data_IF_850750334371
#
_entry.id   IF_850750334371
#
_cell.length_a   1.000
_cell.length_b   1.000
_cell.length_c   1.000
_cell.angle_alpha   90.00
_cell.angle_beta   90.00
_cell.angle_gamma   90.00
#
_symmetry.space_group_name_H-M   'P 1'
#
loop_
_entity.id
_entity.type
_entity.pdbx_description
1 polymer ?
#
# COMPACT_ATOMS: atom_id res chain seq x y z
N UNK A 1 14.79 15.58 -1.62
CA UNK A 1 14.98 14.29 -2.67
C UNK A 1 13.43 14.12 -2.73
N UNK A 2 12.80 13.33 -3.84
CA UNK A 2 11.55 12.76 -3.73
C UNK A 2 11.88 10.96 -3.85
N UNK A 3 10.91 10.60 -3.22
CA UNK A 3 10.82 9.39 -3.31
C UNK A 3 9.27 9.02 -3.33
N UNK A 4 8.48 8.01 -4.06
CA UNK A 4 7.80 7.63 -5.01
C UNK A 4 7.61 6.61 -3.20
N UNK A 5 6.22 6.84 -3.34
CA UNK A 5 5.51 6.13 -2.28
C UNK A 5 4.86 4.67 -2.14
N UNK A 6 4.79 4.54 -3.67
CA UNK A 6 4.15 3.24 -3.91
C UNK A 6 3.09 3.05 -3.25
N UNK A 7 2.85 1.70 -2.77
CA UNK A 7 1.75 1.34 -2.09
C UNK A 7 1.74 2.17 -0.80
N UNK A 8 2.60 2.99 0.02
CA UNK A 8 1.67 4.41 1.08
C UNK A 8 0.87 5.41 0.57
N UNK A 9 0.48 5.32 -0.64
CA UNK A 9 -0.46 5.90 -1.79
C UNK A 9 -1.84 4.95 -0.48
N UNK A 10 -2.33 3.96 -0.25
CA UNK A 10 -3.24 3.48 0.22
C UNK A 10 -3.66 3.44 1.66
N UNK A 11 -2.56 4.22 2.53
CA UNK A 11 -3.51 4.66 3.98
C UNK A 11 -2.81 5.91 4.02
N UNK A 12 -2.62 6.65 2.98
CA UNK A 12 -2.27 8.07 3.09
C UNK A 12 -3.20 9.04 2.33
N UNK A 13 -3.41 7.90 1.02
CA UNK A 13 -4.47 8.70 0.31
C UNK A 13 -5.86 8.10 0.16
N UNK A 14 -5.75 6.97 -0.18
CA UNK A 14 -7.45 6.37 -0.91
C UNK A 14 -8.09 6.17 0.12
N UNK A 15 -7.19 5.79 1.15
CA UNK A 15 -8.37 5.10 2.87
C UNK A 15 -8.94 7.09 3.45
N UNK A 16 -7.94 7.68 3.28
CA UNK A 16 -8.64 9.01 3.71
C UNK A 16 -9.91 9.42 2.94
N UNK A 17 -9.48 9.33 1.38
CA UNK A 17 -10.68 9.36 0.79
C UNK A 17 -12.05 8.63 0.86
N UNK A 18 -11.69 7.53 0.85
CA UNK A 18 -12.79 6.16 0.77
C UNK A 18 -13.78 6.28 2.05
N UNK A 19 -12.79 6.95 3.28
CA UNK A 19 -13.55 7.54 4.46
C UNK A 19 -14.22 8.54 4.27
N UNK A 20 -13.81 9.84 3.84
CA UNK A 20 -14.71 11.20 3.53
C UNK A 20 -15.54 10.76 2.84
N UNK A 21 -15.81 10.23 1.31
CA UNK A 21 -16.81 9.83 0.25
C UNK A 21 -17.96 9.09 0.27
N UNK A 22 -17.05 7.60 0.96
CA UNK A 22 -18.40 6.40 0.57
C UNK A 22 -18.75 6.13 2.19
N UNK A 23 -19.98 5.90 2.13
CA UNK A 23 -20.42 4.62 3.20
C UNK A 23 -19.58 3.60 2.90
N UNK A 24 -18.55 3.23 4.06
CA UNK A 24 -17.87 1.50 4.52
C UNK A 24 -18.80 0.63 4.73
N UNK A 25 -20.38 0.03 4.35
CA UNK A 25 -20.81 -0.80 4.98
C UNK A 25 -22.11 -0.94 3.22
N UNK A 26 -21.69 0.07 2.69
CA UNK A 26 -22.89 0.16 1.55
C UNK A 26 -22.39 -0.84 0.31
N UNK A 27 -23.10 -1.29 0.32
CA UNK A 27 -22.85 -2.09 -1.29
C UNK A 27 -22.36 -1.55 -2.60
N UNK A 28 -21.31 -1.50 -2.87
CA UNK A 28 -20.93 -0.65 -3.71
C UNK A 28 -21.23 -1.27 -5.11
N UNK A 29 -21.44 -2.46 -5.51
CA UNK A 29 -22.43 -2.75 -7.03
C UNK A 29 -23.31 -2.08 -7.24
N UNK A 30 -24.01 -1.50 -6.01
CA UNK A 30 -24.70 -0.35 -6.89
C UNK A 30 -24.53 0.64 -7.42
N UNK A 31 -23.36 1.02 -7.15
CA UNK A 31 -22.83 2.01 -8.42
C UNK A 31 -22.64 1.73 -9.81
N UNK A 32 -23.14 2.46 -10.96
CA UNK A 32 -22.91 1.96 -12.00
C UNK A 32 -21.20 1.79 -12.69
N UNK A 33 -20.33 2.51 -12.62
CA UNK A 33 -18.99 1.69 -12.55
C UNK A 33 -18.49 0.81 -11.77
N UNK A 34 -19.32 -0.28 -11.18
CA UNK A 34 -19.02 -1.56 -10.59
C UNK A 34 -20.36 -2.30 -10.98
N UNK A 35 -21.09 -1.75 -11.67
CA UNK A 35 -21.93 -2.96 -12.26
C UNK A 35 -21.58 -4.32 -12.65
N UNK A 36 -20.62 -4.52 -13.22
CA UNK A 36 -20.19 -5.46 -13.41
C UNK A 36 -19.99 -6.89 -12.23
N UNK A 37 -19.69 -6.22 -11.59
CA UNK A 37 -19.69 -6.83 -9.75
C UNK A 37 -20.77 -7.54 -9.47
N UNK A 38 -22.25 -6.94 -10.18
CA UNK A 38 -23.29 -7.59 -9.20
C UNK A 38 -23.64 -8.83 -9.51
N UNK A 39 -22.84 -9.83 -10.34
CA UNK A 39 -22.53 -11.10 -10.44
C UNK A 39 -22.36 -12.14 -9.15
N UNK A 40 -21.49 -11.40 -8.74
CA UNK A 40 -20.53 -12.00 -7.80
C UNK A 40 -21.83 -12.55 -6.27
N UNK A 41 -21.38 -13.55 -5.40
CA UNK A 41 -22.36 -13.91 -4.48
C UNK A 41 -22.35 -12.40 -3.58
N UNK A 42 -21.16 -12.29 -2.99
CA UNK A 42 -20.95 -11.18 -2.01
C UNK A 42 -21.04 -10.02 -2.32
N UNK A 43 -21.51 -9.38 -1.46
CA UNK A 43 -21.25 -7.57 -1.01
C UNK A 43 -20.18 -7.13 -1.53
N UNK A 44 -19.49 -5.94 -2.35
CA UNK A 44 -18.45 -5.42 -2.25
C UNK A 44 -18.72 -4.20 -1.93
N UNK A 45 -17.98 -4.26 -0.25
CA UNK A 45 -18.19 -2.84 0.63
C UNK A 45 -16.99 -2.38 0.50
N UNK A 46 -16.84 -0.95 1.04
CA UNK A 46 -15.47 -0.35 1.29
C UNK A 46 -14.93 -0.71 2.40
N UNK A 47 -15.28 -1.16 3.03
CA UNK A 47 -14.67 -1.43 4.39
C UNK A 47 -13.71 -3.27 3.98
N UNK A 48 -14.77 -4.08 3.01
CA UNK A 48 -13.70 -5.51 2.93
C UNK A 48 -12.56 -5.16 1.96
N UNK A 49 -12.58 -3.61 0.84
CA UNK A 49 -11.86 -3.45 0.47
C UNK A 49 -10.60 -2.82 1.03
N UNK A 50 -10.72 -2.11 2.35
CA UNK A 50 -9.65 -1.40 2.61
C UNK A 50 -9.05 -2.47 3.83
N UNK A 51 -9.59 -3.20 3.96
CA UNK A 51 -9.35 -4.23 4.82
C UNK A 51 -8.92 -5.62 4.44
N UNK A 52 -8.83 -5.47 2.83
CA UNK A 52 -8.16 -6.68 1.77
C UNK A 52 -9.14 -7.75 2.19
N UNK A 53 -10.29 -8.26 2.28
CA UNK A 53 -11.18 -9.27 2.78
C UNK A 53 -12.35 -9.29 1.71
N UNK A 54 -12.37 -8.69 0.73
CA UNK A 54 -13.13 -8.67 -0.82
C UNK A 54 -13.01 -9.56 -1.42
N UNK A 55 -12.29 -10.60 -1.07
CA UNK A 55 -11.86 -11.39 -2.10
C UNK A 55 -11.22 -11.23 -3.65
N UNK A 56 -10.20 -10.38 -3.53
CA UNK A 56 -9.91 -10.09 -4.91
C UNK A 56 -7.87 -10.51 -5.08
N UNK A 57 -7.56 -10.76 -6.00
CA UNK A 57 -6.44 -11.08 -5.94
C UNK A 57 -5.56 -10.35 -5.46
N UNK A 58 -4.05 -10.52 -5.11
CA UNK A 58 -3.42 -9.32 -5.00
C UNK A 58 -3.05 -8.60 -5.92
N UNK A 59 -2.69 -9.13 -7.34
CA UNK A 59 -2.53 -8.20 -8.09
C UNK A 59 -2.72 -8.83 -9.51
N UNK A 60 -3.11 -8.01 -10.47
CA UNK A 60 -3.45 -8.14 -12.13
C UNK A 60 -2.46 -7.03 -13.04
N UNK A 61 -2.43 -7.60 -14.26
CA UNK A 61 -1.98 -5.96 -15.41
C UNK A 61 -2.76 -5.68 -15.56
N UNK A 62 -2.23 -3.81 -15.34
CA UNK A 62 -3.99 -2.94 -15.50
C UNK A 62 -3.93 -2.93 -17.28
N UNK A 63 -5.24 -2.95 -17.58
CA UNK A 63 -5.11 -3.11 -18.96
C UNK A 63 -6.26 -2.20 -19.40
N UNK A 64 -6.70 -1.39 -18.60
CA UNK A 64 -8.14 -0.15 -18.96
C UNK A 64 -9.46 -1.24 -18.92
N UNK A 65 -9.28 -2.71 -18.81
CA UNK A 65 -10.72 -3.32 -18.82
C UNK A 65 -11.37 -3.85 -17.62
N UNK A 66 -12.30 -3.11 -17.39
CA UNK A 66 -13.21 -3.01 -16.11
C UNK A 66 -12.88 -4.49 -15.46
N UNK A 67 -12.61 -4.54 -14.16
CA UNK A 67 -11.60 -5.15 -13.35
C UNK A 67 -13.00 -7.04 -13.39
N UNK A 68 -14.24 -6.85 -12.81
CA UNK A 68 -14.76 -7.52 -12.96
C UNK A 68 -14.96 -8.77 -14.29
N UNK A 69 -14.35 -7.91 -15.72
CA UNK A 69 -14.44 -8.59 -16.45
C UNK A 69 -12.94 -9.25 -16.85
N UNK A 70 -11.81 -8.54 -16.34
CA UNK A 70 -10.34 -9.06 -16.47
C UNK A 70 -10.72 -10.31 -15.50
N UNK A 71 -11.36 -10.47 -14.36
CA UNK A 71 -11.07 -11.53 -13.35
C UNK A 71 -11.88 -13.01 -13.57
N UNK A 72 -12.94 -13.05 -14.83
CA UNK A 72 -13.39 -13.70 -15.50
C UNK A 72 -12.34 -14.27 -16.98
N UNK A 73 -11.16 -13.85 -16.79
CA UNK A 73 -10.37 -14.17 -17.86
C UNK A 73 -9.43 -15.30 -16.84
N UNK A 74 -9.01 -16.35 -18.30
CA UNK A 74 -8.01 -16.81 -17.62
C UNK A 74 -6.57 -16.53 -17.45
N UNK A 75 -6.14 -16.97 -16.19
CA UNK A 75 -4.82 -16.45 -15.72
C UNK A 75 -4.04 -17.60 -15.33
N UNK A 76 -2.60 -17.58 -15.44
CA UNK A 76 -1.88 -18.82 -14.67
C UNK A 76 -1.35 -18.43 -13.60
N UNK A 77 -2.78 -18.63 -12.70
CA UNK A 77 -2.64 -18.72 -11.34
C UNK A 77 -1.94 -19.48 -10.78
N UNK A 78 -0.97 -19.19 -9.81
CA UNK A 78 0.44 -19.84 -9.16
C UNK A 78 1.60 -20.04 -10.04
N UNK A 79 1.41 -19.57 -10.51
CA UNK A 79 2.84 -19.32 -11.88
C UNK A 79 3.98 -18.08 -11.21
N UNK A 80 3.26 -17.07 -10.52
CA UNK A 80 4.11 -16.33 -9.66
C UNK A 80 3.57 -15.56 -8.40
N UNK A 81 4.10 -15.72 -7.39
CA UNK A 81 3.93 -14.91 -6.15
C UNK A 81 2.81 -13.71 -6.11
N UNK A 82 2.78 -13.06 -7.04
CA UNK A 82 1.51 -11.96 -7.41
C UNK A 82 0.35 -12.57 -8.35
N UNK A 83 0.32 -13.81 -8.70
CA UNK A 83 -0.79 -14.34 -9.80
C UNK A 83 -1.48 -15.39 -8.29
N UNK A 84 -2.21 -14.94 -7.36
CA UNK A 84 -2.83 -15.59 -6.35
C UNK A 84 -4.37 -15.80 -6.50
N UNK A 85 -5.10 -16.64 -6.34
CA UNK A 85 -6.27 -16.93 -6.44
C UNK A 85 -6.63 -16.47 -5.35
N UNK A 86 -7.40 -15.62 -4.64
CA UNK A 86 -8.21 -15.67 -3.30
C UNK A 86 -8.86 -16.77 -3.08
N UNK A 87 -8.91 -17.87 -1.76
CA UNK A 87 -9.76 -18.61 -1.02
C UNK A 87 -10.41 -18.43 -0.59
N UNK A 88 -11.71 -18.56 -0.21
CA UNK A 88 -13.10 -18.60 0.70
C UNK A 88 -12.78 -19.52 1.68
N UNK A 89 -12.95 -18.73 3.10
CA UNK A 89 -13.16 -19.98 4.06
C UNK A 89 -13.92 -20.19 4.88
N UNK A 90 -14.85 -20.86 4.94
CA UNK A 90 -16.14 -21.01 5.63
C UNK A 90 -17.19 -19.91 5.17
N UNK A 91 -17.18 -19.98 4.16
CA UNK A 91 -17.96 -18.73 2.98
C UNK A 91 -17.42 -16.91 3.24
N UNK A 92 -16.25 -16.85 4.07
CA UNK A 92 -15.50 -15.87 4.29
C UNK A 92 -14.02 -15.57 3.24
N UNK A 93 -13.74 -14.60 3.09
CA UNK A 93 -12.25 -14.44 2.40
C UNK A 93 -11.52 -13.99 3.39
N UNK A 94 -10.45 -14.67 4.08
CA UNK A 94 -8.99 -14.00 5.05
C UNK A 94 -8.64 -12.91 4.19
N UNK A 95 -8.15 -11.60 4.67
CA UNK A 95 -7.38 -10.68 4.67
C UNK A 95 -6.37 -11.06 3.49
N UNK A 96 -6.45 -10.57 2.24
CA UNK A 96 -5.39 -10.71 1.29
C UNK A 96 -4.88 -9.53 0.70
N UNK A 97 -3.79 -9.40 0.83
CA UNK A 97 -3.31 -7.98 0.43
C UNK A 97 -3.52 -7.59 -1.16
N UNK A 98 -4.14 -6.56 -1.76
CA UNK A 98 -4.97 -6.69 -2.99
C UNK A 98 -4.85 -5.14 -3.54
N UNK A 99 -4.25 -4.87 -4.22
CA UNK A 99 -3.85 -3.58 -5.32
C UNK A 99 -4.88 -3.22 -5.63
N UNK A 100 -5.81 -4.42 -6.50
CA UNK A 100 -7.15 -4.23 -6.84
C UNK A 100 -8.37 -4.10 -5.79
N UNK A 101 -7.88 -4.08 -4.81
CA UNK A 101 -9.13 -2.89 -3.83
C UNK A 101 -9.13 -1.69 -3.80
N UNK A 102 -7.88 -1.59 -4.17
CA UNK A 102 -7.48 -0.10 -4.31
C UNK A 102 -8.04 0.13 -5.45
N UNK A 103 -8.12 0.14 -6.38
CA UNK A 103 -8.18 0.47 -7.93
C UNK A 103 -9.68 0.43 -7.84
N UNK A 104 -10.49 -0.59 -6.80
CA UNK A 104 -12.13 -0.29 -7.00
C UNK A 104 -12.48 0.98 -6.22
N UNK A 105 -11.77 1.12 -4.99
CA UNK A 105 -12.19 2.55 -3.80
C UNK A 105 -11.74 3.43 -4.45
N UNK A 106 -10.56 3.62 -5.34
CA UNK A 106 -10.31 4.76 -6.18
C UNK A 106 -11.62 5.04 -7.15
N UNK A 107 -11.93 4.47 -7.92
CA UNK A 107 -13.37 3.91 -8.93
C UNK A 107 -14.13 4.37 -8.62
N UNK A 108 -14.32 4.03 -7.11
CA UNK A 108 -15.69 4.27 -6.25
C UNK A 108 -15.82 5.48 -5.56
N UNK A 109 -14.77 6.23 -5.32
CA UNK A 109 -14.45 7.47 -5.24
C UNK A 109 -15.01 9.00 -5.78
N UNK A 110 -14.25 8.24 -7.35
CA UNK A 110 -14.21 9.09 -8.71
C UNK A 110 -15.68 9.26 -8.88
N UNK A 111 -16.86 8.33 -8.96
CA UNK A 111 -17.97 7.62 -9.52
C UNK A 111 -19.24 8.70 -8.14
N UNK A 112 -18.69 8.40 -7.03
CA UNK A 112 -20.04 9.50 -5.95
C UNK A 112 -18.80 10.59 -6.00
N UNK A 113 -18.05 11.33 -6.29
CA UNK A 113 -17.81 12.60 -5.54
C UNK A 113 -17.45 13.31 -7.17
N UNK A 114 -17.79 12.57 -8.41
CA UNK A 114 -17.63 13.25 -9.70
C UNK A 114 -16.23 14.17 -9.83
N UNK A 115 -14.80 13.58 -8.70
CA UNK A 115 -13.74 14.45 -8.94
C UNK A 115 -12.81 13.25 -9.41
N UNK A 116 -11.54 13.36 -9.90
CA UNK A 116 -10.15 12.65 -10.22
C UNK A 116 -9.93 12.55 -8.56
N UNK A 117 -9.48 11.02 -8.44
CA UNK A 117 -9.09 10.64 -7.15
C UNK A 117 -7.59 11.08 -7.22
N UNK A 118 -6.52 11.24 -8.34
CA UNK A 118 -5.71 11.88 -8.21
C UNK A 118 -5.75 13.60 -8.06
N UNK A 119 -6.79 14.59 -8.21
CA UNK A 119 -6.67 15.20 -7.92
C UNK A 119 -7.06 15.70 -6.28
N UNK A 120 -8.36 14.69 -6.13
CA UNK A 120 -8.88 14.63 -4.61
C UNK A 120 -7.73 14.58 -3.42
N UNK A 121 -6.97 13.74 -3.81
CA UNK A 121 -6.01 13.11 -3.24
C UNK A 121 -5.10 14.28 -2.90
N UNK A 122 -4.46 15.01 -4.17
CA UNK A 122 -3.39 16.37 -3.96
C UNK A 122 -4.33 17.29 -3.20
N UNK A 123 -5.74 17.65 -3.59
CA UNK A 123 -6.26 18.61 -2.61
C UNK A 123 -6.24 18.35 -0.80
N UNK A 124 -6.77 17.11 -0.74
CA UNK A 124 -6.22 16.83 0.19
C UNK A 124 -5.12 16.45 1.52
N UNK A 125 -4.15 16.04 0.65
CA UNK A 125 -3.09 15.57 1.34
C UNK A 125 -1.86 16.53 1.00
N UNK A 126 -1.81 17.21 -0.12
CA UNK A 126 -0.85 17.80 -0.23
C UNK A 126 0.30 17.25 -1.08
N UNK A 127 0.25 15.71 -1.26
CA UNK A 127 1.00 14.86 -2.09
C UNK A 127 1.21 15.20 -3.35
N UNK A 128 1.92 14.78 -3.89
CA UNK A 128 2.24 14.84 -5.64
C UNK A 128 1.62 13.55 -6.39
N UNK A 129 0.58 13.43 -7.40
CA UNK A 129 0.41 12.58 -7.90
C UNK A 129 1.35 12.75 -9.55
N UNK A 130 1.66 11.26 -9.40
CA UNK A 130 1.79 11.18 -11.36
C UNK A 130 1.18 12.07 -11.84
N UNK A 131 1.67 12.37 -13.22
CA UNK A 131 3.13 12.17 -13.35
C UNK A 131 4.02 13.61 -12.60
N UNK A 132 5.22 13.13 -11.95
CA UNK A 132 5.89 13.98 -11.59
C UNK A 132 7.05 15.30 -12.07
N UNK A 133 7.35 16.59 -11.83
CA UNK A 133 7.75 17.20 -12.23
C UNK A 133 9.72 16.95 -11.72
N UNK A 134 9.37 16.71 -10.44
CA UNK A 134 10.63 16.13 -10.51
C UNK A 134 10.65 15.04 -9.53
N UNK A 135 11.69 14.25 -10.61
CA UNK A 135 11.63 12.54 -10.63
C UNK A 135 12.51 12.24 -9.12
N UNK A 136 11.51 11.37 -8.59
CA UNK A 136 11.76 10.29 -7.41
C UNK A 136 13.38 9.48 -7.57
N UNK A 137 14.59 9.14 -6.30
CA UNK A 137 15.31 8.14 -6.94
C UNK A 137 14.47 7.00 -8.13
N UNK A 138 15.32 7.30 -9.15
CA UNK A 138 15.49 5.97 -9.58
C UNK A 138 15.54 4.60 -9.45
N UNK A 139 14.59 3.12 -9.78
CA UNK A 139 15.02 1.85 -9.09
C UNK A 139 14.69 1.18 -10.41
N UNK A 140 15.44 0.79 -10.62
CA UNK A 140 15.58 -0.77 -11.81
C UNK A 140 13.66 -1.68 -11.63
N UNK A 141 13.03 -1.96 -12.82
CA UNK A 141 11.97 -2.76 -12.46
C UNK A 141 11.85 -3.68 -11.54
N UNK A 142 10.37 -4.04 -11.02
CA UNK A 142 10.35 -5.06 -10.05
C UNK A 142 10.18 -6.37 -10.71
N UNK A 143 9.83 -7.21 -9.69
CA UNK A 143 8.95 -8.64 -9.96
C UNK A 143 8.25 -8.71 -10.47
N UNK A 144 7.19 -7.51 -10.48
CA UNK A 144 5.93 -7.02 -11.03
C UNK A 144 6.43 -6.95 -12.60
N UNK A 145 7.33 -7.23 -12.95
CA UNK A 145 7.69 -7.26 -14.70
C UNK A 145 7.81 -8.80 -14.71
N UNK A 146 8.10 -9.71 -14.07
CA UNK A 146 8.06 -10.86 -14.91
C UNK A 146 6.46 -11.35 -14.90
N UNK A 147 5.72 -10.93 -13.44
CA UNK A 147 4.31 -11.38 -13.08
C UNK A 147 3.74 -10.74 -14.57
N UNK A 148 3.89 -9.34 -14.68
CA UNK A 148 3.13 -8.86 -16.03
C UNK A 148 3.47 -9.85 -17.81
N UNK A 149 4.42 -10.36 -18.15
CA UNK A 149 5.19 -10.91 -18.77
C UNK A 149 4.63 -12.36 -18.93
N UNK A 150 4.30 -12.76 -17.71
CA UNK A 150 3.22 -14.08 -17.90
C UNK A 150 2.29 -14.04 -18.14
N UNK A 151 1.26 -13.13 -17.38
CA UNK A 151 -0.12 -12.67 -17.12
C UNK A 151 -0.40 -12.23 -18.62
N UNK A 152 0.34 -11.60 -18.87
CA UNK A 152 -0.26 -10.35 -20.15
C UNK A 152 0.56 -10.46 -20.95
N UNK A 153 1.14 -11.64 -21.79
CA UNK A 153 1.73 -11.75 -23.32
C UNK A 153 1.53 -11.07 -24.37
N UNK A 154 0.25 -10.41 -24.49
CA UNK A 154 0.22 -9.73 -25.52
C UNK A 154 -0.40 -8.27 -25.09
N UNK A 155 0.37 -7.45 -23.87
CA UNK A 155 -0.04 -6.50 -24.05
C UNK A 155 1.63 -5.75 -23.56
N UNK A 156 1.86 -5.26 -24.17
CA UNK A 156 3.43 -4.73 -23.66
C UNK A 156 3.38 -3.96 -22.13
N UNK A 157 4.70 -4.78 -21.61
CA UNK A 157 5.02 -4.11 -20.52
C UNK A 157 5.01 -2.55 -20.04
N UNK A 158 4.65 -1.77 -19.16
CA UNK A 158 4.48 -0.47 -19.48
C UNK A 158 5.82 0.18 -19.56
N UNK A 159 6.37 1.07 -20.37
CA UNK A 159 7.66 1.56 -20.32
C UNK A 159 8.28 2.42 -19.37
N UNK A 160 9.06 2.44 -18.72
CA UNK A 160 9.44 3.25 -17.52
C UNK A 160 10.03 4.68 -17.49
N UNK A 161 9.72 5.73 -17.37
CA UNK A 161 10.27 7.12 -17.46
C UNK A 161 10.56 7.76 -15.83
N UNK A 162 11.40 8.65 -15.50
CA UNK A 162 11.77 9.24 -14.85
C UNK A 162 10.73 9.97 -13.55
N UNK A 163 9.76 10.67 -14.30
CA UNK A 163 8.86 10.95 -13.72
C UNK A 163 7.41 10.02 -13.64
N UNK A 164 7.38 9.10 -13.74
CA UNK A 164 6.36 8.21 -13.65
C UNK A 164 6.01 7.02 -12.02
N UNK A 165 5.58 6.56 -11.94
CA UNK A 165 5.60 5.33 -10.96
C UNK A 165 6.58 4.17 -11.31
N UNK A 166 7.12 3.87 -10.10
CA UNK A 166 8.15 2.80 -10.33
C UNK A 166 7.09 1.02 -10.51
N UNK A 167 5.68 1.34 -9.58
CA UNK A 167 4.82 -0.13 -10.14
C UNK A 167 4.54 0.03 -11.20
N UNK A 168 4.21 -1.04 -11.93
CA UNK A 168 3.90 -1.18 -13.18
C UNK A 168 2.70 -0.49 -13.47
N UNK A 169 1.74 -1.23 -12.62
CA UNK A 169 0.31 -1.14 -12.50
C UNK A 169 0.09 0.98 -12.74
N UNK A 170 0.96 1.25 -11.66
CA UNK A 170 0.25 3.06 -11.60
C UNK A 170 1.05 3.57 -12.42
N UNK A 171 2.12 2.84 -13.47
CA UNK A 171 2.84 3.52 -14.26
C UNK A 171 1.73 3.11 -15.62
N UNK A 172 1.32 2.31 -15.91
CA UNK A 172 -0.29 1.98 -16.95
C UNK A 172 -1.11 2.81 -16.29
N UNK A 173 -1.06 3.29 -15.95
CA UNK A 173 -2.61 4.34 -15.40
C UNK A 173 -3.31 3.66 -14.17
N UNK A 174 -3.05 2.90 -13.63
CA UNK A 174 -3.88 1.93 -12.81
C UNK A 174 -4.02 3.00 -11.28
N UNK A 175 -5.16 3.60 -10.82
CA UNK A 175 -5.27 4.71 -9.58
C UNK A 175 -5.52 3.44 -8.24
N UNK A 176 -5.15 4.76 -7.17
CA UNK A 176 -5.74 3.63 -6.04
C UNK A 176 -4.64 3.27 -5.17
N UNK A 177 -4.08 2.37 -5.51
CA UNK A 177 -2.92 1.34 -4.75
C UNK A 177 -1.83 2.41 -4.86
N UNK A 178 -1.22 3.17 -5.65
CA UNK A 178 -0.02 3.79 -6.03
C UNK A 178 0.04 4.89 -6.63
N UNK A 179 1.09 5.67 -7.09
CA UNK A 179 1.27 6.77 -8.21
C UNK A 179 1.43 8.34 -7.37
N UNK A 180 1.36 8.29 -6.13
CA UNK A 180 1.65 9.62 -5.38
C UNK A 180 3.63 9.58 -4.85
N UNK A 181 4.12 10.49 -5.10
CA UNK A 181 5.59 11.01 -4.84
C UNK A 181 5.30 12.27 -3.47
N UNK A 182 6.42 12.09 -2.32
CA UNK A 182 6.95 13.35 -1.55
C UNK A 182 8.10 13.83 -1.13
N UNK A 183 8.62 14.58 -0.60
CA UNK A 183 9.46 14.82 0.37
C UNK A 183 9.33 14.84 1.67
N UNK A 184 10.43 15.32 2.49
CA UNK A 184 9.93 14.98 4.44
C UNK A 184 8.51 16.15 4.15
N UNK A 185 9.14 17.49 3.53
CA UNK A 185 8.39 18.82 4.00
C UNK A 185 6.97 19.25 3.07
N UNK A 186 6.74 17.86 2.37
CA UNK A 186 5.35 17.62 2.00
C UNK A 186 4.58 16.90 2.94
N UNK A 187 5.59 16.19 3.58
CA UNK A 187 4.52 14.96 4.19
C UNK A 187 4.42 15.00 5.69
N UNK A 188 5.26 15.53 6.25
CA UNK A 188 5.11 15.72 7.49
C UNK A 188 3.96 16.45 7.75
N UNK A 189 3.79 17.82 7.23
CA UNK A 189 2.14 18.56 7.99
C UNK A 189 0.86 17.78 7.31
N UNK A 190 0.74 16.80 6.57
CA UNK A 190 0.03 16.04 6.45
C UNK A 190 0.32 14.30 7.15
N UNK A 191 1.15 14.37 7.57
CA UNK A 191 1.28 12.97 8.54
C UNK A 191 0.38 13.41 10.05
N UNK A 192 0.83 15.48 10.67
CA UNK A 192 0.23 15.66 11.37
C UNK A 192 -1.03 15.50 11.39
N UNK A 193 -1.90 16.13 10.41
CA UNK A 193 -3.05 15.96 10.25
C UNK A 193 -4.15 14.38 10.32
N UNK A 194 -3.29 13.98 9.92
CA UNK A 194 -3.52 12.52 9.27
C UNK A 194 -3.96 11.43 10.52
N UNK A 195 -2.87 11.95 11.17
CA UNK A 195 -2.50 11.23 12.34
C UNK A 195 -3.63 11.56 13.79
N UNK A 196 -4.23 12.29 13.43
CA UNK A 196 -5.26 12.57 14.52
C UNK A 196 -6.98 12.68 13.87
N UNK A 197 -6.92 12.90 12.39
CA UNK A 197 -8.23 13.10 11.86
C UNK A 197 -8.98 12.07 11.17
N UNK A 198 -7.72 10.85 10.99
CA UNK A 198 -8.05 9.97 10.01
C UNK A 198 -7.62 8.50 10.68
N UNK A 199 -6.28 8.28 11.05
CA UNK A 199 -5.73 7.33 11.05
C UNK A 199 -6.02 6.55 12.60
N UNK A 200 -6.85 7.26 13.64
CA UNK A 200 -7.55 6.15 15.06
C UNK A 200 -8.47 6.01 14.32
N UNK A 201 -9.45 5.57 13.30
CA UNK A 201 -10.68 5.08 12.16
C UNK A 201 -9.98 4.03 11.61
N UNK A 202 -8.46 4.04 11.46
CA UNK A 202 -7.79 3.18 10.38
C UNK A 202 -7.38 2.24 11.49
N UNK A 203 -6.69 2.14 12.53
CA UNK A 203 -6.24 1.25 12.83
C UNK A 203 -6.93 0.93 14.52
N UNK A 204 -8.22 0.23 13.62
CA UNK A 204 -8.70 -1.23 14.40
C UNK A 204 -9.01 -2.09 13.67
N UNK A 205 -8.80 -3.25 14.46
CA UNK A 205 -8.68 -4.78 13.89
C UNK A 205 -9.78 -4.99 13.02
N UNK A 206 -10.20 -5.14 12.16
CA UNK A 206 -11.03 -5.59 10.78
C UNK A 206 -11.17 -6.31 10.42
N UNK A 207 -9.72 -7.44 10.19
CA UNK A 207 -9.84 -8.74 9.22
C UNK A 207 -8.16 -9.31 10.24
N UNK A 208 -8.06 -10.85 9.56
CA UNK A 208 -7.18 -11.38 9.97
C UNK A 208 -6.66 -12.54 8.65
N UNK A 209 -5.65 -12.18 8.22
CA UNK A 209 -5.10 -12.81 7.05
C UNK A 209 -4.71 -14.60 7.49
N UNK A 210 -4.54 -15.54 6.44
CA UNK A 210 -4.18 -16.91 6.62
C UNK A 210 -2.54 -16.74 7.77
N UNK A 211 -2.19 -15.92 7.58
CA UNK A 211 -0.86 -16.16 8.13
C UNK A 211 -0.61 -15.52 9.66
N UNK A 212 -1.75 -14.93 10.12
CA UNK A 212 -2.10 -14.43 11.01
C UNK A 212 -1.94 -12.75 11.21
N UNK A 213 -1.79 -12.38 10.12
CA UNK A 213 -1.46 -10.56 9.83
C UNK A 213 -2.76 -10.07 10.35
N UNK A 214 -3.22 -9.15 11.21
CA UNK A 214 -4.00 -8.32 11.74
C UNK A 214 -4.28 -6.97 11.01
N UNK A 215 -5.39 -6.89 10.26
CA UNK A 215 -5.55 -5.81 9.37
C UNK A 215 -6.62 -4.91 9.81
N UNK A 216 -6.26 -3.30 9.79
CA UNK A 216 -7.47 -2.56 9.59
C UNK A 216 -7.59 -1.91 8.36
N UNK A 217 -7.58 -0.64 8.21
CA UNK A 217 -8.00 -0.12 6.98
C UNK A 217 -6.67 0.83 6.42
N UNK A 218 -6.26 -0.58 5.31
CA UNK A 218 -4.93 -0.02 4.86
C UNK A 218 -3.59 0.02 5.69
N UNK A 219 -4.50 -0.67 6.80
CA UNK A 219 -3.01 -0.19 7.96
C UNK A 219 -3.03 -2.25 8.56
N UNK A 220 -1.91 -2.46 8.87
CA UNK A 220 -1.86 -3.79 9.55
C UNK A 220 -0.96 -3.61 11.09
N UNK A 221 -1.25 -4.47 12.04
CA UNK A 221 -0.34 -4.57 12.99
C UNK A 221 1.24 -4.90 12.92
N UNK A 222 2.08 -4.14 13.27
CA UNK A 222 3.70 -4.52 13.49
C UNK A 222 3.91 -5.83 13.72
N UNK A 223 4.91 -6.56 12.77
CA UNK A 223 4.91 -7.71 13.34
C UNK A 223 6.38 -7.36 15.20
N UNK A 224 6.20 -8.74 15.92
CA UNK A 224 7.40 -8.31 16.86
C UNK A 224 8.14 -9.35 17.66
N UNK A 225 9.28 -9.42 17.82
CA UNK A 225 10.48 -10.07 18.04
C UNK A 225 11.63 -9.79 17.48
N UNK A 226 12.42 -10.32 17.74
CA UNK A 226 14.07 -9.87 17.58
C UNK A 226 13.79 -9.88 16.01
N UNK A 227 14.95 -8.59 15.63
CA UNK A 227 14.77 -7.85 14.17
C UNK A 227 13.33 -7.44 13.31
N UNK A 228 12.28 -7.58 14.14
CA UNK A 228 10.66 -7.17 13.98
C UNK A 228 11.14 -5.73 14.35
N UNK A 229 10.14 -4.89 13.09
CA UNK A 229 10.07 -3.27 13.77
C UNK A 229 9.35 -3.19 15.09
N UNK A 230 8.74 -3.77 15.67
CA UNK A 230 8.13 -4.01 16.88
C UNK A 230 8.50 -4.16 17.96
N UNK A 231 10.09 -4.83 18.02
CA UNK A 231 11.20 -4.72 19.02
C UNK A 231 11.80 -3.22 19.43
N UNK A 232 11.55 -2.25 18.53
CA UNK A 232 12.26 -1.00 18.50
C UNK A 232 11.12 -0.57 19.04
N UNK A 233 9.86 -0.50 18.35
CA UNK A 233 8.31 0.79 18.72
C UNK A 233 8.15 0.60 20.05
N UNK A 234 7.99 -0.71 20.41
CA UNK A 234 7.70 -0.62 21.35
C UNK A 234 8.31 -0.46 22.76
N UNK A 235 9.42 0.15 21.97
CA UNK A 235 10.99 0.52 23.43
C UNK A 235 10.42 2.31 23.42
N UNK A 236 9.80 3.08 22.19
CA UNK A 236 9.48 4.48 22.37
C UNK A 236 8.28 4.68 23.15
N UNK A 237 8.36 5.77 24.05
CA UNK A 237 8.01 6.34 25.00
C UNK A 237 6.29 7.34 24.35
N UNK A 238 5.49 7.06 25.10
CA UNK A 238 4.22 7.44 25.34
C UNK A 238 4.37 9.06 24.99
N UNK A 239 4.65 9.78 23.63
CA UNK A 239 4.75 11.24 23.75
C UNK A 239 4.74 12.10 22.63
N UNK A 240 3.32 11.25 21.83
CA UNK A 240 2.77 11.85 20.38
C UNK A 240 4.05 11.91 19.30
N UNK A 241 4.98 11.26 19.15
CA UNK A 241 6.00 11.68 18.15
C UNK A 241 5.20 12.09 16.58
N UNK A 242 5.51 12.86 15.61
CA UNK A 242 5.24 12.46 14.63
C UNK A 242 6.36 12.96 13.47
N UNK A 243 7.55 12.14 13.11
CA UNK A 243 8.64 12.15 12.76
C UNK A 243 8.41 11.58 10.93
N UNK A 244 8.98 12.41 10.11
CA UNK A 244 9.91 11.91 8.71
C UNK A 244 10.81 11.93 8.61
N UNK A 245 11.90 10.68 8.72
CA UNK A 245 12.75 10.21 8.24
C UNK A 245 13.36 10.13 6.88
N UNK A 246 14.12 10.96 6.38
CA UNK A 246 15.15 10.20 5.06
C UNK A 246 16.03 9.90 4.53
N UNK A 247 15.63 8.62 4.31
CA UNK A 247 17.10 8.07 4.26
C UNK A 247 17.54 7.97 2.12
N UNK A 248 18.84 8.66 1.73
CA UNK A 248 19.28 8.78 0.50
C UNK A 248 20.29 8.10 0.06
N UNK A 249 20.78 6.93 0.78
CA UNK A 249 22.12 6.12 0.80
C UNK A 249 21.73 5.03 -0.26
N UNK A 250 22.60 4.49 -0.67
CA UNK A 250 22.63 3.00 -1.55
C UNK A 250 23.52 2.19 -1.06
N UNK A 251 24.14 2.14 0.27
CA UNK A 251 24.88 1.19 1.37
C UNK A 251 24.44 0.50 1.52
N UNK A 252 24.52 -0.98 1.67
CA UNK A 252 23.93 -1.91 2.03
C UNK A 252 23.48 -2.11 3.86
N UNK A 253 22.87 -2.56 4.13
CA UNK A 253 21.73 -2.48 5.34
C UNK A 253 22.69 -3.31 6.15
N UNK A 254 23.12 -3.09 8.04
CA UNK A 254 23.69 -3.68 8.27
C UNK A 254 22.78 -5.35 8.87
N UNK A 255 23.70 -5.94 8.96
CA UNK A 255 22.95 -7.14 9.62
C UNK A 255 22.11 -7.28 10.55
N UNK A 256 20.70 -8.06 10.15
CA UNK A 256 19.86 -8.25 11.49
C UNK A 256 19.16 -9.69 11.11
N UNK A 257 19.10 -10.73 12.41
CA UNK A 257 18.93 -11.62 12.28
C UNK A 257 17.67 -12.05 11.65
N UNK A 258 17.44 -13.04 10.56
CA UNK A 258 16.32 -12.80 10.00
C UNK A 258 15.34 -14.45 10.85
N UNK A 259 14.80 -14.30 11.26
CA UNK A 259 14.27 -14.63 12.35
C UNK A 259 13.07 -14.76 12.43
N UNK A 260 11.76 -16.19 12.72
CA UNK A 260 10.13 -15.36 12.56
C UNK A 260 9.93 -14.75 13.34
N UNK A 261 9.18 -13.76 13.28
CA UNK A 261 8.10 -13.02 14.54
C UNK A 261 7.76 -13.73 15.66
N UNK A 262 7.97 -13.50 17.08
CA UNK A 262 7.70 -14.17 18.22
C UNK A 262 6.32 -13.88 18.61
N UNK A 263 5.70 -12.43 17.95
CA UNK A 263 4.27 -11.96 18.25
C UNK A 263 3.93 -10.95 16.98
N UNK A 264 2.69 -10.13 17.54
CA UNK A 264 2.71 -9.15 17.16
C UNK A 264 2.31 -7.73 18.28
N UNK A 265 2.74 -6.65 17.55
CA UNK A 265 2.61 -5.29 18.37
C UNK A 265 1.00 -5.34 18.84
N UNK A 266 1.07 -4.63 20.38
CA UNK A 266 -0.16 -4.33 20.64
C UNK A 266 -0.81 -2.86 20.71
N UNK A 267 0.37 -2.26 20.10
CA UNK A 267 0.30 -0.75 19.96
C UNK A 267 0.70 0.15 18.67
N UNK A 268 1.31 -0.67 18.02
CA UNK A 268 1.33 -0.18 16.66
C UNK A 268 0.84 -0.53 15.36
N UNK A 269 0.90 -0.21 14.51
CA UNK A 269 0.22 -0.34 13.34
C UNK A 269 0.88 0.05 12.09
N UNK A 270 0.76 -0.15 10.91
CA UNK A 270 2.01 -0.23 9.81
C UNK A 270 1.56 -0.36 8.25
N UNK A 271 2.30 0.09 7.39
CA UNK A 271 2.44 0.37 5.84
C UNK A 271 3.68 0.17 5.42
N UNK A 272 3.80 -0.32 4.35
CA UNK A 272 5.10 -0.37 3.38
C UNK A 272 4.49 -0.29 1.85
N UNK A 273 5.98 0.34 1.00
CA UNK A 273 5.85 1.06 -0.30
C UNK A 273 6.78 -0.16 -0.93
N UNK A 274 5.88 -0.98 -2.20
CA UNK A 274 7.27 -1.38 -2.90
C UNK A 274 8.40 -0.92 -3.25
N UNK A 275 8.72 0.34 -3.17
CA UNK A 275 9.85 0.95 -3.60
C UNK A 275 10.92 1.30 -2.33
N UNK A 276 10.25 1.54 -1.43
CA UNK A 276 11.38 1.58 -0.10
C UNK A 276 10.62 2.34 1.38
N UNK A 277 9.53 3.56 1.18
CA UNK A 277 9.23 3.89 2.22
C UNK A 277 8.43 3.09 3.36
N UNK A 278 8.10 3.32 4.33
CA UNK A 278 7.57 2.45 5.16
C UNK A 278 6.77 3.55 6.23
N UNK A 279 5.47 3.59 7.24
CA UNK A 279 5.12 4.01 8.17
C UNK A 279 4.68 2.96 9.00
N UNK A 280 4.22 4.08 10.44
CA UNK A 280 4.19 3.36 11.99
C UNK A 280 3.53 4.23 12.35
N UNK A 281 2.18 3.65 12.80
CA UNK A 281 1.18 4.89 13.97
C UNK A 281 0.80 4.04 14.93
N UNK A 282 1.02 4.93 16.47
CA UNK A 282 0.20 4.62 17.54
C UNK A 282 -1.06 5.01 17.69
N UNK A 283 -1.97 4.38 18.05
CA UNK A 283 -3.25 4.87 18.44
C UNK A 283 -3.23 5.84 20.05
N UNK A 284 -2.81 4.86 20.75
CA UNK A 284 -2.41 5.60 21.92
C UNK A 284 -1.85 6.99 22.56
N UNK A 285 -1.03 7.30 21.50
CA UNK A 285 -1.04 8.94 21.84
C UNK A 285 -0.44 9.68 20.42
N UNK A 286 -1.37 9.39 19.35
CA UNK A 286 -1.17 9.44 18.16
C UNK A 286 0.21 9.94 17.33
N UNK A 287 1.42 8.59 17.88
CA UNK A 287 2.65 9.29 17.44
C UNK A 287 2.49 8.56 16.08
N UNK A 288 3.28 9.00 14.93
CA UNK A 288 3.35 8.66 13.57
C UNK A 288 4.61 8.94 13.19
N UNK A 289 5.45 7.47 12.62
CA UNK A 289 6.79 8.03 11.85
C UNK A 289 6.34 6.99 10.74
N UNK A 290 7.25 8.37 9.39
CA UNK A 290 7.27 7.93 8.60
C UNK A 290 8.90 8.17 7.87
N UNK A 291 9.36 7.15 7.54
CA UNK A 291 10.45 6.31 6.45
C UNK A 291 10.59 6.70 4.88
N UNK A 292 10.92 7.85 4.50
CA UNK A 292 11.32 7.78 2.85
C UNK A 292 12.81 7.34 2.60
N UNK A 293 12.46 6.12 2.25
CA UNK A 293 13.67 5.21 1.73
C UNK A 293 13.22 4.82 0.51
N UNK A 294 14.57 3.96 0.13
CA UNK A 294 14.30 3.03 -1.19
C UNK A 294 15.18 2.12 -1.50
N UNK A 295 14.97 1.37 -2.36
CA UNK A 295 15.57 0.19 -2.65
C UNK A 295 16.44 -0.02 -3.48
N UNK A 296 17.09 1.10 -4.07
CA UNK A 296 18.34 0.89 -4.70
C UNK A 296 19.39 0.23 -3.96
N UNK A 297 20.07 -0.48 -4.26
CA UNK A 297 21.41 -1.31 -3.76
C UNK A 297 22.63 -0.33 -4.43
N UNK A 298 24.25 -0.49 -3.81
CA UNK A 298 25.24 -0.29 -4.21
C UNK A 298 25.63 0.00 -5.30
N UNK A 299 25.01 -1.74 -6.17
CA UNK A 299 25.58 -1.70 -7.23
C UNK A 299 24.18 -1.18 -8.38
N UNK A 300 23.19 -0.46 -7.69
CA UNK A 300 22.44 0.02 -8.41
C UNK A 300 20.77 -1.20 -8.98
N UNK A 301 20.84 -2.33 -8.19
CA UNK A 301 19.74 -3.42 -8.34
C UNK A 301 18.84 -3.01 -7.08
N UNK A 302 17.72 -3.49 -7.09
CA UNK A 302 16.93 -3.59 -6.25
C UNK A 302 17.42 -4.41 -5.12
N UNK A 303 17.06 -3.78 -3.88
CA UNK A 303 17.23 -4.55 -2.19
C UNK A 303 16.02 -5.57 -2.27
N UNK A 304 16.40 -6.30 -2.35
CA UNK A 304 14.98 -7.75 -1.56
C UNK A 304 14.62 -7.24 -0.92
N UNK A 305 13.70 -8.19 0.00
CA UNK A 305 12.88 -7.83 1.00
C UNK A 305 13.41 -7.77 2.30
N UNK A 306 14.02 -8.51 2.70
CA UNK A 306 15.11 -8.71 3.87
C UNK A 306 15.89 -7.95 4.05
N UNK A 307 16.46 -7.06 2.55
CA UNK A 307 17.61 -6.08 2.57
C UNK A 307 16.39 -4.98 2.86
N UNK A 308 15.54 -4.47 2.41
CA UNK A 308 14.78 -3.47 2.41
C UNK A 308 14.21 -3.53 4.03
N UNK A 309 13.35 -4.33 4.15
CA UNK A 309 13.47 -4.36 5.91
C UNK A 309 15.05 -3.73 6.46
N UNK A 310 15.80 -4.50 6.83
CA UNK A 310 17.12 -4.17 7.40
C UNK A 310 17.20 -2.52 7.52
N UNK A 311 17.45 -1.79 5.79
CA UNK A 311 17.52 -0.43 5.79
C UNK A 311 15.99 0.20 6.58
N UNK A 312 14.87 -0.42 6.63
CA UNK A 312 14.06 0.34 7.35
C UNK A 312 14.20 0.09 9.21
N UNK A 313 14.70 -0.96 9.47
CA UNK A 313 14.95 -1.16 10.63
C UNK A 313 16.23 -0.66 10.97
N UNK A 314 17.38 -0.43 10.45
CA UNK A 314 18.69 0.47 10.82
C UNK A 314 18.24 2.29 10.84
N UNK A 315 16.98 2.73 10.01
CA UNK A 315 16.46 3.90 10.33
C UNK A 315 15.92 4.34 11.91
N UNK A 316 14.97 3.36 12.03
CA UNK A 316 14.26 3.42 12.96
C UNK A 316 15.28 3.10 14.27
N UNK A 317 16.25 2.59 14.54
CA UNK A 317 17.31 2.73 15.25
C UNK A 317 18.06 4.15 15.61
N UNK A 318 17.78 5.02 14.82
CA UNK A 318 17.71 6.49 14.65
C UNK A 318 17.19 7.23 15.74
N UNK A 319 15.56 6.79 16.05
CA UNK A 319 14.98 7.66 16.56
C UNK A 319 14.81 7.23 18.32
#
# INVERSE_FOLDING_TARGET
MWFDLASLTKPLVTTPLALKHLDLDRDLRTLPVLSDFRNRTWPLTARQLLSHTAGLPPWLPYNGVPLAQQLAAPFPWNGHPLLVKPVAEFGEFPACYSDLGFRVLAEAVEAVSGGSWAKLGQQMTGLVPAPWSEAPIALPPGPDQEAWLLAANNIAFPEGMANLPHDANARAGMIGHAGFAANAQLLLPWLMAWRTTHAPNMALAHARSVDGTVWGLGLWRVLNGPGQFGELLERLPLNGICRVIEFSGTDMPPHLPNVPPTGISQSWWMHTGFTGPAMFFRPDDASCICLLAHRRGPEGGLLDPLAIHRRRYAMLTQL
#
